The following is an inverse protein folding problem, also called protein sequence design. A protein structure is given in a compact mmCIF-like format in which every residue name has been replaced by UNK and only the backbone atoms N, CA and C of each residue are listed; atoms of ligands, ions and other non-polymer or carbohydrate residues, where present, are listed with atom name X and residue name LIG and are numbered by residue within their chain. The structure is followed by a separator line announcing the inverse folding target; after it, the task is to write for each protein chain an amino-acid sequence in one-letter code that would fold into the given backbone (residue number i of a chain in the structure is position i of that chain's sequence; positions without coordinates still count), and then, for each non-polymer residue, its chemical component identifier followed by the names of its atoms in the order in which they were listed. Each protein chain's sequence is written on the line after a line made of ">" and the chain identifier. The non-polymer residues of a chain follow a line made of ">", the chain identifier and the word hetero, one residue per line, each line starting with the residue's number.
data_IF_825488328286
#
_entry.id   IF_825488328286
#
_cell.length_a   1.000
_cell.length_b   1.000
_cell.length_c   1.000
_cell.angle_alpha   90.00
_cell.angle_beta   90.00
_cell.angle_gamma   90.00
#
_symmetry.space_group_name_H-M   'P 1'
#
loop_
_entity.id
_entity.type
_entity.pdbx_description
1 polymer ?
#
# COMPACT_ATOMS: atom_id res chain seq x y z
N UNK A 1 -11.17 -1.36 0.59
CA UNK A 1 -9.95 -0.33 0.15
C UNK A 1 -8.98 -1.87 -0.54
N UNK A 2 -7.98 -1.46 -1.53
CA UNK A 2 -6.85 -1.91 -2.02
C UNK A 2 -6.45 -3.11 -1.16
N UNK A 3 -5.75 -2.06 0.06
CA UNK A 3 -4.99 -3.12 1.21
C UNK A 3 -6.12 -3.61 1.80
N UNK A 4 -6.92 -3.24 2.66
CA UNK A 4 -7.86 -3.85 3.40
C UNK A 4 -8.19 -5.46 3.06
N UNK A 5 -8.50 -5.44 1.30
CA UNK A 5 -8.54 -6.96 0.74
C UNK A 5 -7.38 -7.58 0.91
N UNK A 6 -6.21 -7.00 1.35
CA UNK A 6 -5.14 -8.18 1.33
C UNK A 6 -4.85 -7.96 3.39
N UNK A 7 -5.90 -7.85 4.02
CA UNK A 7 -5.88 -7.96 5.11
C UNK A 7 -4.99 -6.51 6.17
N UNK A 8 -4.44 -5.69 5.34
CA UNK A 8 -3.82 -4.69 5.83
C UNK A 8 -4.22 -3.62 5.97
N UNK A 9 -4.32 -3.23 7.62
CA UNK A 9 -5.13 -1.44 7.86
C UNK A 9 -3.94 -0.76 7.65
N UNK A 10 -3.78 0.14 6.60
CA UNK A 10 -3.24 1.09 5.64
C UNK A 10 -3.68 2.08 6.55
N UNK A 11 -3.31 2.91 7.48
CA UNK A 11 -4.12 4.53 7.58
C UNK A 11 -3.91 5.68 6.79
N UNK A 12 -4.60 6.11 6.69
CA UNK A 12 -4.36 7.44 5.29
C UNK A 12 -3.17 8.37 5.75
N UNK A 13 -2.50 8.53 6.81
CA UNK A 13 -1.61 8.75 6.97
C UNK A 13 -0.16 8.27 6.46
N UNK A 14 -0.03 6.98 6.43
CA UNK A 14 1.16 6.00 5.89
C UNK A 14 0.64 5.99 4.19
N UNK A 15 -0.41 6.09 3.55
CA UNK A 15 -0.23 5.95 2.38
C UNK A 15 0.18 7.42 1.79
N UNK A 16 -0.64 8.46 2.71
CA UNK A 16 0.20 9.67 2.40
C UNK A 16 1.41 9.74 2.76
N UNK A 17 2.23 9.28 3.51
CA UNK A 17 3.95 9.43 2.96
C UNK A 17 4.46 8.33 2.39
N UNK A 18 3.95 8.07 2.16
CA UNK A 18 4.78 6.81 1.21
C UNK A 18 4.62 7.11 -0.30
N UNK A 19 3.61 8.18 -0.62
CA UNK A 19 2.96 8.62 -1.88
C UNK A 19 3.63 10.18 -1.97
N UNK A 20 3.48 10.71 -1.20
CA UNK A 20 4.97 11.99 -0.89
C UNK A 20 5.81 11.86 -1.96
N UNK A 21 6.22 12.98 -2.97
CA UNK A 21 7.68 13.62 -3.12
C UNK A 21 8.78 13.12 -2.38
N UNK A 22 10.06 12.46 -2.80
CA UNK A 22 11.11 12.41 -1.88
C UNK A 22 11.44 13.61 -1.75
N UNK A 23 12.02 14.07 -0.58
CA UNK A 23 12.60 15.15 0.18
C UNK A 23 11.53 16.13 0.92
N UNK A 24 10.40 15.63 1.09
CA UNK A 24 9.26 16.39 1.90
C UNK A 24 9.54 15.78 3.69
N UNK A 25 9.77 16.31 4.20
CA UNK A 25 9.78 15.54 5.72
C UNK A 25 9.01 14.55 6.16
N UNK A 26 7.77 14.54 5.66
CA UNK A 26 7.00 13.58 6.09
C UNK A 26 6.82 12.62 4.94
N UNK A 27 8.03 12.26 4.00
CA UNK A 27 8.47 11.31 3.26
C UNK A 27 8.76 9.84 3.71
N UNK A 28 8.32 8.80 3.16
CA UNK A 28 8.84 7.62 4.26
C UNK A 28 8.58 6.88 2.80
N UNK A 29 9.78 5.86 2.32
CA UNK A 29 9.76 5.40 1.40
C UNK A 29 8.94 4.00 1.85
N UNK A 30 8.57 3.21 0.54
CA UNK A 30 7.45 2.80 0.39
C UNK A 30 8.53 1.19 0.73
N UNK A 31 7.91 0.51 1.78
CA UNK A 31 8.60 -0.48 2.06
C UNK A 31 8.29 -1.79 1.60
N UNK A 32 9.10 -3.27 1.39
CA UNK A 32 8.74 -4.09 0.73
C UNK A 32 7.06 -4.82 1.28
N UNK A 33 6.88 -4.59 2.72
CA UNK A 33 5.64 -4.94 3.16
C UNK A 33 4.55 -4.44 2.52
N UNK A 34 4.39 -2.98 2.41
CA UNK A 34 3.52 -2.15 2.03
C UNK A 34 3.51 -2.31 0.51
N UNK A 35 4.61 -2.40 -0.36
CA UNK A 35 4.07 -3.27 -1.67
C UNK A 35 3.96 -4.49 -2.11
N UNK A 36 4.28 -5.64 -1.56
CA UNK A 36 3.68 -7.14 -1.40
C UNK A 36 1.75 -6.90 -1.02
N UNK A 37 1.46 -5.89 0.08
CA UNK A 37 -0.01 -6.18 0.87
C UNK A 37 -0.61 -5.15 -0.64
N UNK A 38 0.18 -4.46 -1.26
CA UNK A 38 -0.88 -3.80 -2.57
C UNK A 38 -1.10 -4.23 -3.64
N UNK A 39 -0.09 -5.23 -3.85
CA UNK A 39 -0.16 -6.04 -5.38
C UNK A 39 -1.01 -7.69 -4.74
N UNK A 40 -0.59 -7.85 -3.26
CA UNK A 40 -2.10 -9.14 -2.79
C UNK A 40 -3.21 -8.62 -2.91
N UNK A 41 -3.67 -7.38 -2.42
CA UNK A 41 -4.89 -6.64 -2.73
C UNK A 41 -5.03 -6.49 -4.05
N UNK A 42 -4.44 -6.30 -4.75
CA UNK A 42 -4.38 -5.85 -6.33
C UNK A 42 -5.47 -7.68 -6.53
N UNK A 43 -4.49 -8.49 -6.25
CA UNK A 43 -4.73 -9.48 -7.41
C UNK A 43 -6.23 -10.07 -6.68
N UNK A 44 -6.23 -9.89 -5.42
CA UNK A 44 -7.52 -10.51 -4.54
C UNK A 44 -8.84 -9.87 -5.16
N UNK A 45 -8.79 -8.67 -6.01
CA UNK A 45 -9.97 -7.36 -5.86
C UNK A 45 -10.04 -7.47 -7.30
N UNK A 46 -9.21 -7.52 -8.14
CA UNK A 46 -9.46 -8.11 -9.69
C UNK A 46 -9.62 -9.48 -10.47
N UNK A 47 -9.70 -10.50 -9.01
CA UNK A 47 -9.99 -12.52 -9.34
C UNK A 47 -8.84 -12.81 -9.90
N UNK A 48 -7.78 -12.15 -10.07
CA UNK A 48 -6.50 -12.62 -10.46
C UNK A 48 -5.79 -13.94 -9.69
N UNK A 49 -6.84 -14.57 -9.01
CA UNK A 49 -6.70 -15.91 -8.13
C UNK A 49 -6.05 -16.57 -9.62
N UNK A 50 -4.67 -17.54 -9.63
CA UNK A 50 -4.92 -19.23 -9.91
C UNK A 50 -4.98 -19.68 -8.83
#
# INVERSE_FOLDING_TARGET
>A
RIMDAAGFDFGKAQLSAILRKRGHPNYRDCGDQALRNFLKGLALREGVTG
#
